data_IF_856654029040
#
_entry.id   IF_856654029040
#
_cell.length_a   1.000
_cell.length_b   1.000
_cell.length_c   1.000
_cell.angle_alpha   90.00
_cell.angle_beta   90.00
_cell.angle_gamma   90.00
#
_symmetry.space_group_name_H-M   'P 1'
#
loop_
_entity.id
_entity.type
_entity.pdbx_description
1 polymer ?
#
# COMPACT_ATOMS: atom_id res chain seq x y z
N UNK A 1 -18.51 0.51 7.83
CA UNK A 1 -17.27 -0.10 7.93
C UNK A 1 -18.39 -1.62 7.16
N UNK A 2 -17.06 -1.98 6.50
CA UNK A 2 -17.68 -3.60 5.43
C UNK A 2 -17.28 -4.87 6.36
N UNK A 3 -18.78 -4.99 7.38
CA UNK A 3 -18.91 -6.05 8.07
C UNK A 3 -18.35 -7.30 7.64
N UNK A 4 -18.85 -7.81 6.88
CA UNK A 4 -18.32 -9.33 5.59
C UNK A 4 -16.72 -9.02 5.58
N UNK A 5 -16.01 -7.89 5.48
CA UNK A 5 -14.53 -8.20 5.19
C UNK A 5 -13.91 -8.07 7.16
N UNK A 6 -14.21 -7.22 7.18
CA UNK A 6 -13.55 -7.12 8.95
C UNK A 6 -13.66 -8.88 9.99
N UNK A 7 -14.81 -9.36 9.49
CA UNK A 7 -15.03 -10.87 10.35
C UNK A 7 -14.77 -11.78 9.22
N UNK A 8 -14.41 -11.86 8.38
CA UNK A 8 -14.26 -12.93 7.32
C UNK A 8 -12.57 -13.53 8.09
N UNK A 9 -12.65 -14.77 8.03
CA UNK A 9 -11.59 -16.00 8.09
C UNK A 9 -11.05 -16.37 6.99
N UNK A 10 -10.83 -14.79 5.47
CA UNK A 10 -10.42 -15.71 4.20
C UNK A 10 -8.45 -16.01 4.16
N UNK A 11 -8.25 -16.61 3.50
CA UNK A 11 -6.81 -16.85 3.12
C UNK A 11 -5.85 -15.55 3.49
N UNK A 12 -6.17 -14.71 2.35
CA UNK A 12 -5.30 -13.11 2.80
C UNK A 12 -5.39 -12.66 4.27
N UNK A 13 -5.95 -12.84 4.93
CA UNK A 13 -6.25 -12.90 6.47
C UNK A 13 -5.38 -13.61 7.20
N UNK A 14 -5.18 -14.94 7.25
CA UNK A 14 -4.41 -15.88 7.63
C UNK A 14 -2.88 -15.54 7.11
N UNK A 15 -2.77 -14.95 5.89
CA UNK A 15 -1.68 -14.93 5.76
C UNK A 15 -0.61 -13.42 6.44
N UNK A 16 -1.65 -12.31 6.26
CA UNK A 16 -1.25 -11.28 6.50
C UNK A 16 -0.77 -11.30 8.37
N UNK A 17 -2.06 -12.18 8.76
CA UNK A 17 -1.40 -12.36 10.43
C UNK A 17 -0.02 -13.31 10.35
N UNK A 18 0.03 -14.37 9.68
CA UNK A 18 1.24 -15.04 9.72
C UNK A 18 2.40 -14.30 9.36
N UNK A 19 2.52 -13.80 8.29
CA UNK A 19 3.46 -13.21 7.83
C UNK A 19 4.23 -11.75 8.69
N UNK A 20 2.88 -11.11 9.18
CA UNK A 20 3.09 -10.14 10.31
C UNK A 20 3.87 -10.32 11.82
N UNK A 21 3.17 -11.92 11.88
CA UNK A 21 4.00 -12.21 13.49
C UNK A 21 5.36 -12.97 13.05
N UNK A 22 6.15 -13.07 11.76
CA UNK A 22 6.84 -13.77 11.88
C UNK A 22 8.14 -12.66 11.79
N UNK A 23 7.70 -11.10 11.31
CA UNK A 23 8.70 -10.31 11.09
C UNK A 23 9.87 -10.21 12.48
N UNK A 24 11.21 -9.86 11.53
CA UNK A 24 12.37 -9.34 13.14
C UNK A 24 11.48 -8.20 14.15
N UNK A 25 12.27 -8.29 15.01
CA UNK A 25 11.96 -7.26 16.50
C UNK A 25 12.54 -6.03 16.24
N UNK A 26 13.40 -6.27 15.37
CA UNK A 26 13.98 -4.71 14.82
C UNK A 26 13.68 -4.10 13.61
N UNK A 27 12.90 -4.58 12.54
CA UNK A 27 12.37 -4.64 11.12
C UNK A 27 10.81 -5.46 11.21
N UNK A 28 9.85 -4.66 12.30
CA UNK A 28 8.80 -5.03 12.60
C UNK A 28 7.58 -4.82 11.42
N UNK A 29 8.05 -4.82 10.41
CA UNK A 29 7.18 -4.61 8.92
C UNK A 29 7.12 -4.94 7.95
N UNK A 30 5.88 -5.74 7.27
CA UNK A 30 5.33 -6.26 6.04
C UNK A 30 5.31 -5.32 5.02
N UNK A 31 5.93 -5.48 3.85
CA UNK A 31 5.65 -4.30 2.92
C UNK A 31 4.37 -5.31 1.52
N UNK A 32 3.77 -4.43 1.27
CA UNK A 32 2.55 -5.05 0.41
C UNK A 32 2.20 -4.09 -0.76
N UNK A 33 2.80 -4.24 -1.94
CA UNK A 33 2.31 -3.53 -2.81
C UNK A 33 1.29 -4.23 -3.83
N UNK A 34 -0.02 -3.67 -3.72
CA UNK A 34 -1.14 -4.14 -4.92
C UNK A 34 -1.57 -3.29 -5.41
N UNK A 35 -2.07 -3.17 -7.12
CA UNK A 35 -3.08 -2.48 -7.90
C UNK A 35 -4.19 -2.59 -7.57
N UNK A 36 -4.98 -3.39 -6.80
CA UNK A 36 -5.98 -3.47 -6.18
C UNK A 36 -6.37 -1.99 -5.66
N UNK A 37 -7.40 -1.23 -6.38
CA UNK A 37 -7.86 -0.07 -5.53
C UNK A 37 -9.07 0.11 -3.99
N UNK A 38 -9.28 -1.27 -3.93
CA UNK A 38 -10.15 -1.77 -2.78
C UNK A 38 -9.46 -1.44 -1.48
N UNK A 39 -10.05 -1.49 -0.76
CA UNK A 39 -9.62 -1.22 0.78
C UNK A 39 -9.64 -2.62 1.93
N UNK A 40 -9.69 -3.76 1.12
CA UNK A 40 -9.61 -4.95 2.04
C UNK A 40 -8.27 -5.02 2.79
N UNK A 41 -7.04 -5.01 2.22
CA UNK A 41 -5.94 -5.10 2.77
C UNK A 41 -5.88 -4.31 4.28
N UNK A 42 -6.39 -3.07 4.17
CA UNK A 42 -6.61 -1.84 5.56
C UNK A 42 -8.20 -2.44 6.51
N UNK A 43 -8.48 -2.94 5.73
CA UNK A 43 -9.54 -3.59 6.68
C UNK A 43 -9.40 -4.77 7.97
N UNK A 44 -8.69 -5.60 6.68
CA UNK A 44 -8.46 -6.60 7.47
C UNK A 44 -7.24 -6.43 8.58
N UNK A 45 -6.26 -5.52 8.11
CA UNK A 45 -5.32 -5.27 9.14
C UNK A 45 -5.85 -4.59 10.10
N UNK A 46 -6.78 -3.26 10.21
CA UNK A 46 -7.40 -3.21 11.43
C UNK A 46 -8.22 -3.84 12.14
N UNK A 47 -8.44 -5.27 11.39
CA UNK A 47 -9.62 -6.30 12.76
C UNK A 47 -8.58 -7.25 12.92
N UNK A 48 -6.69 -7.29 12.68
CA UNK A 48 -5.80 -7.78 13.34
C UNK A 48 -5.27 -6.94 14.27
N UNK A 49 -5.42 -5.89 14.57
CA UNK A 49 -4.76 -4.37 15.32
C UNK A 49 -3.57 -4.22 14.62
N UNK A 50 -3.29 -4.36 13.25
CA UNK A 50 -2.20 -4.10 12.25
C UNK A 50 -2.13 -2.46 11.97
N UNK A 51 -0.99 -2.18 12.40
CA UNK A 51 -0.94 -0.50 11.72
C UNK A 51 -0.82 -0.83 10.46
N UNK A 52 -1.76 0.33 9.71
CA UNK A 52 -1.58 0.67 7.76
C UNK A 52 -0.12 1.35 7.95
N UNK A 53 1.00 1.73 7.11
CA UNK A 53 1.18 2.58 6.86
C UNK A 53 1.39 2.69 5.24
N UNK A 54 0.42 4.24 4.75
CA UNK A 54 0.10 3.84 3.52
C UNK A 54 0.52 5.54 2.77
N UNK A 55 1.74 6.12 3.64
CA UNK A 55 1.72 7.47 2.52
C UNK A 55 0.84 8.77 3.88
N UNK A 56 -0.03 7.93 4.06
CA UNK A 56 -1.12 9.29 4.64
C UNK A 56 -1.03 9.30 6.28
N UNK A 57 -1.34 10.53 6.83
CA UNK A 57 -1.33 11.04 8.13
C UNK A 57 -2.24 11.63 8.31
N UNK A 58 -3.12 10.83 9.36
CA UNK A 58 -4.44 11.45 9.75
C UNK A 58 -5.61 10.53 10.02
N UNK A 59 -6.90 10.37 11.13
CA UNK A 59 -7.67 9.66 11.57
C UNK A 59 -8.70 9.92 10.64
N UNK A 60 -9.43 10.74 10.20
CA UNK A 60 -10.28 10.63 9.34
C UNK A 60 -10.47 11.44 8.38
N UNK A 61 -9.29 12.37 8.23
CA UNK A 61 -9.17 13.00 6.90
C UNK A 61 -7.33 12.99 7.14
N UNK A 62 -6.58 12.07 6.44
CA UNK A 62 -5.16 11.45 5.74
C UNK A 62 -4.65 12.47 5.01
N UNK A 63 -3.33 13.50 5.42
CA UNK A 63 -2.80 14.69 4.32
C UNK A 63 -1.55 13.82 3.90
N UNK A 64 -1.02 13.25 2.48
CA UNK A 64 -0.12 12.63 1.82
C UNK A 64 0.84 13.05 2.28
N UNK A 65 1.99 12.12 2.42
CA UNK A 65 3.32 12.41 3.31
C UNK A 65 4.27 11.25 2.84
N UNK A 66 5.15 11.97 1.74
CA UNK A 66 5.82 10.82 1.29
C UNK A 66 7.00 9.94 2.26
N UNK A 67 7.55 10.88 2.92
CA UNK A 67 8.47 10.32 3.88
C UNK A 67 8.06 9.22 4.93
N UNK A 68 6.80 9.37 4.73
CA UNK A 68 6.09 7.85 5.76
C UNK A 68 5.97 6.92 5.31
N UNK A 69 6.36 6.38 3.98
CA UNK A 69 6.93 5.42 3.26
C UNK A 69 8.28 5.02 2.94
N UNK A 70 8.96 5.84 2.74
CA UNK A 70 10.62 5.93 2.91
C UNK A 70 11.09 5.34 4.20
N UNK A 71 10.87 6.27 5.15
CA UNK A 71 11.28 6.06 6.79
C UNK A 71 10.12 5.79 7.60
N UNK A 72 9.70 5.34 7.75
CA UNK A 72 8.43 5.28 8.65
C UNK A 72 9.00 4.89 10.00
N UNK A 73 10.27 5.14 10.54
CA UNK A 73 10.68 5.04 11.99
C UNK A 73 10.62 6.27 12.37
N UNK A 74 10.81 7.72 11.00
CA UNK A 74 10.91 8.72 11.95
C UNK A 74 9.16 8.90 12.46
N UNK A 75 8.37 8.47 11.87
CA UNK A 75 7.47 8.74 12.22
C UNK A 75 6.61 7.80 13.48
N UNK A 76 7.18 6.52 13.50
CA UNK A 76 6.66 5.49 14.40
C UNK A 76 7.55 5.13 15.04
N UNK A 77 7.66 4.14 16.06
CA UNK A 77 8.31 4.34 17.56
C UNK A 77 8.06 2.25 16.98
N UNK A 78 8.94 1.96 16.15
CA UNK A 78 9.15 0.44 15.35
C UNK A 78 9.79 -0.30 16.11
N UNK A 79 9.47 -0.84 17.71
CA UNK A 79 9.91 -2.18 18.16
C UNK A 79 8.93 -3.08 18.87
N UNK A 80 9.33 -3.76 18.51
CA UNK A 80 8.61 -5.57 18.88
C UNK A 80 9.09 -6.04 20.17
N UNK A 81 7.92 -6.71 21.32
CA UNK A 81 6.64 -6.40 21.30
C UNK A 81 5.99 -5.11 21.77
N UNK A 82 4.88 -4.33 21.57
CA UNK A 82 3.29 -5.02 20.99
C UNK A 82 3.35 -4.91 19.25
N UNK A 83 4.14 -4.05 18.49
CA UNK A 83 4.01 -3.29 17.28
C UNK A 83 3.76 -4.05 16.49
N UNK A 84 2.96 -4.21 15.54
CA UNK A 84 2.96 -4.50 13.86
C UNK A 84 3.27 -3.60 12.73
N UNK A 85 3.67 -3.73 11.80
CA UNK A 85 3.18 -2.96 10.95
C UNK A 85 3.03 -3.47 9.27
N UNK A 86 1.93 -3.10 8.77
CA UNK A 86 2.21 -3.39 7.25
C UNK A 86 1.85 -2.12 6.20
N UNK A 87 3.34 -1.80 5.46
CA UNK A 87 3.58 -0.87 4.77
C UNK A 87 3.09 -1.05 3.72
N UNK A 88 2.02 -0.81 2.85
CA UNK A 88 0.99 -0.87 1.70
C UNK A 88 1.66 0.03 0.94
N UNK A 89 1.61 -0.34 -0.35
CA UNK A 89 1.70 0.20 -1.50
C UNK A 89 0.86 0.26 -2.05
N UNK A 90 0.51 1.40 -3.08
CA UNK A 90 -1.38 1.80 -3.54
C UNK A 90 -0.76 2.75 -5.13
N UNK A 91 -0.02 1.56 -6.07
CA UNK A 91 0.24 2.22 -7.09
C UNK A 91 -0.73 3.08 -7.81
N UNK A 92 -2.01 2.41 -8.39
CA UNK A 92 -2.85 2.79 -8.94
C UNK A 92 -3.94 3.38 -8.34
N UNK A 93 -4.10 3.72 -6.70
CA UNK A 93 -4.84 4.76 -6.26
C UNK A 93 -5.32 4.19 -5.08
N UNK A 94 -6.62 4.81 -4.74
CA UNK A 94 -7.07 3.79 -3.68
C UNK A 94 -8.61 4.40 -3.76
N UNK A 95 -9.75 3.89 -3.54
CA UNK A 95 -11.16 4.04 -3.61
C UNK A 95 -11.52 5.22 -2.75
N UNK A 96 -10.54 5.32 -1.80
CA UNK A 96 -10.33 6.68 -0.65
C UNK A 96 -9.88 7.51 -0.87
N UNK A 97 -9.07 7.72 -1.48
CA UNK A 97 -8.12 8.96 -1.78
C UNK A 97 -9.15 10.15 -2.63
N UNK A 98 -9.66 11.09 -2.40
CA UNK A 98 -9.98 12.12 -2.90
C UNK A 98 -8.89 13.25 -3.76
N UNK A 99 -8.71 13.25 -4.93
CA UNK A 99 -8.25 15.05 -5.08
C UNK A 99 -9.40 15.98 -4.85
N UNK A 100 -8.57 17.39 -3.81
CA UNK A 100 -9.20 17.97 -3.80
C UNK A 100 -8.36 19.49 -4.42
N UNK A 101 -8.03 20.26 -5.20
CA UNK A 101 -7.59 21.12 -6.08
C UNK A 101 -6.36 20.27 -6.07
N UNK A 102 -5.23 20.58 -6.02
CA UNK A 102 -3.45 19.72 -6.17
C UNK A 102 -2.88 18.59 -5.56
N UNK A 103 -3.88 18.59 -4.30
CA UNK A 103 -3.98 17.47 -3.12
C UNK A 103 -4.77 16.44 -3.44
N UNK A 104 -4.36 15.20 -2.56
CA UNK A 104 -4.82 14.14 -2.58
C UNK A 104 -4.80 14.12 -1.25
N UNK A 105 -6.39 13.28 -0.77
CA UNK A 105 -6.57 13.21 0.78
C UNK A 105 -7.10 11.98 0.67
N UNK A 106 -6.98 10.96 2.04
CA UNK A 106 -7.23 9.98 2.30
C UNK A 106 -8.24 10.18 2.95
N UNK A 107 -9.76 9.67 2.88
CA UNK A 107 -10.68 9.60 3.44
C UNK A 107 -11.23 9.08 3.84
N UNK A 108 -11.95 8.52 4.94
CA UNK A 108 -12.51 7.12 5.76
C UNK A 108 -14.00 7.42 6.02
N UNK A 109 -14.61 8.41 5.85
CA UNK A 109 -15.94 8.74 5.70
C UNK A 109 -16.34 8.16 4.14
N UNK A 110 -17.47 6.93 4.84
CA UNK A 110 -18.02 6.50 3.44
C UNK A 110 -19.50 7.31 2.85
N UNK A 111 -19.86 8.21 3.85
CA UNK A 111 -20.83 9.29 3.12
C UNK A 111 -20.03 10.35 1.98
N UNK A 112 -19.12 11.22 2.90
CA UNK A 112 -18.68 11.83 2.17
C UNK A 112 -17.83 11.06 0.09
N UNK A 113 -17.10 10.06 0.75
CA UNK A 113 -16.96 9.23 -0.35
C UNK A 113 -17.86 9.15 -1.28
N UNK A 114 -18.73 8.72 -1.54
CA UNK A 114 -20.30 8.90 -1.98
C UNK A 114 -20.49 10.47 -2.65
N UNK A 115 -20.47 11.58 -1.60
CA UNK A 115 -20.64 12.68 -2.12
C UNK A 115 -19.72 13.21 -3.17
N UNK A 116 -18.38 12.61 -3.09
CA UNK A 116 -16.72 12.94 -3.74
C UNK A 116 -16.75 12.69 -5.31
N UNK A 117 -17.25 11.25 -5.58
CA UNK A 117 -17.27 10.08 -6.24
C UNK A 117 -16.41 10.62 -7.40
N UNK A 118 -16.80 11.61 -8.26
CA UNK A 118 -16.16 12.31 -9.43
C UNK A 118 -14.49 12.72 -9.30
N UNK A 119 -14.33 12.79 -7.63
CA UNK A 119 -12.86 13.45 -7.56
C UNK A 119 -12.29 12.34 -6.93
N UNK A 120 -12.34 10.83 -7.16
CA UNK A 120 -12.34 9.44 -6.61
C UNK A 120 -10.60 9.70 -6.99
N UNK A 121 -9.77 9.25 -6.85
CA UNK A 121 -8.56 9.33 -7.76
C UNK A 121 -7.72 8.06 -7.83
N UNK A 122 -8.30 7.47 -8.81
CA UNK A 122 -7.67 6.21 -9.03
C UNK A 122 -7.02 5.89 -10.89
N UNK A 123 -5.42 5.08 -10.91
CA UNK A 123 -5.69 4.48 -12.47
C UNK A 123 -6.14 3.62 -12.93
N UNK A 124 -7.60 4.07 -13.58
CA UNK A 124 -8.36 3.22 -14.50
C UNK A 124 -7.70 2.52 -15.68
N UNK A 125 -7.50 1.00 -15.75
CA UNK A 125 -6.52 0.49 -16.83
C UNK A 125 -7.17 0.90 -18.43
N UNK A 126 -6.38 1.62 -19.07
CA UNK A 126 -6.98 1.67 -20.42
C UNK A 126 -7.68 3.19 -21.08
N UNK A 127 -7.03 4.09 -19.76
CA UNK A 127 -8.14 5.22 -20.22
C UNK A 127 -6.68 6.91 -20.06
N UNK A 128 -7.17 7.84 -20.28
CA UNK A 128 -6.01 8.69 -20.60
C UNK A 128 -5.16 8.93 -18.64
N UNK A 129 -5.81 8.62 -18.05
CA UNK A 129 -5.20 8.68 -16.57
C UNK A 129 -4.46 7.36 -16.37
N UNK A 130 -4.19 6.61 -17.32
CA UNK A 130 -3.08 5.72 -17.73
C UNK A 130 -2.22 6.09 -17.89
N UNK A 131 -1.45 7.11 -18.82
CA UNK A 131 -0.32 7.68 -18.76
C UNK A 131 -0.17 8.46 -17.97
N UNK A 132 -1.06 9.47 -17.36
CA UNK A 132 -0.85 10.45 -15.99
C UNK A 132 -0.39 9.47 -15.08
N UNK A 133 -0.36 8.20 -14.57
CA UNK A 133 0.22 7.22 -13.52
C UNK A 133 1.76 7.61 -13.31
N UNK A 134 2.32 7.69 -15.08
CA UNK A 134 3.63 7.84 -14.71
C UNK A 134 4.42 9.72 -14.03
N UNK A 135 3.20 10.50 -14.14
CA UNK A 135 3.90 12.00 -14.05
C UNK A 135 2.44 12.23 -12.78
N UNK A 136 1.99 11.66 -11.94
CA UNK A 136 1.55 11.68 -10.50
C UNK A 136 2.60 11.29 -9.19
N UNK A 137 2.43 12.24 -9.05
CA UNK A 137 4.02 12.44 -7.50
C UNK A 137 3.15 11.26 -6.38
N UNK A 138 2.22 11.10 -6.01
CA UNK A 138 1.38 9.83 -5.14
C UNK A 138 2.18 8.37 -5.74
N UNK A 139 0.97 8.63 -6.87
CA UNK A 139 1.54 7.17 -7.92
C UNK A 139 2.80 6.52 -8.18
N UNK A 140 3.92 7.68 -8.42
CA UNK A 140 5.41 7.40 -8.08
C UNK A 140 6.25 7.48 -6.85
N UNK A 141 5.53 7.94 -5.93
CA UNK A 141 5.95 7.77 -4.60
C UNK A 141 5.50 6.87 -4.05
N UNK A 142 4.17 5.93 -4.61
CA UNK A 142 4.13 4.14 -3.68
C UNK A 142 5.26 3.01 -4.91
N UNK A 143 5.55 3.43 -6.15
CA UNK A 143 5.92 2.52 -6.78
C UNK A 143 8.17 2.21 -6.31
N UNK A 144 7.99 3.75 -6.60
CA UNK A 144 9.57 3.66 -6.40
C UNK A 144 9.53 3.46 -4.45
N UNK A 145 8.95 3.70 -3.59
CA UNK A 145 8.94 3.69 -1.94
C UNK A 145 8.78 1.84 -1.91
N UNK A 146 7.93 1.11 -3.24
CA UNK A 146 8.47 -0.26 -3.11
C UNK A 146 9.06 -0.75 -3.47
N UNK A 147 10.05 -0.21 -5.14
CA UNK A 147 11.33 -0.57 -5.04
C UNK A 147 12.12 -0.32 -4.29
N UNK A 148 12.49 1.41 -3.37
CA UNK A 148 13.68 1.08 -2.38
C UNK A 148 13.56 0.19 -1.56
N UNK A 149 12.46 -0.13 -0.77
CA UNK A 149 12.23 -1.41 0.39
C UNK A 149 12.38 -2.92 -0.16
N UNK A 150 12.62 -2.95 -1.93
CA UNK A 150 13.21 -4.36 -2.09
C UNK A 150 15.14 -4.15 -2.27
N UNK A 151 15.41 -2.72 -2.29
CA UNK A 151 16.59 -2.86 -2.72
C UNK A 151 17.05 -2.32 -0.98
N UNK A 152 16.59 -1.91 -0.23
CA UNK A 152 16.95 -2.16 1.11
C UNK A 152 17.07 -3.04 2.02
N UNK A 153 16.86 -4.61 1.33
CA UNK A 153 16.96 -5.80 1.85
C UNK A 153 17.90 -6.71 0.91
N UNK A 154 18.59 -7.26 1.44
CA UNK A 154 19.36 -8.02 0.45
C UNK A 154 19.36 -9.05 -0.30
N UNK A 155 18.50 -9.77 0.96
CA UNK A 155 17.86 -11.07 0.44
C UNK A 155 16.35 -11.63 0.72
N UNK A 156 15.57 -10.14 -0.14
CA UNK A 156 14.22 -9.88 -0.03
C UNK A 156 13.17 -11.10 -0.80
N UNK A 157 12.42 -12.21 0.14
CA UNK A 157 11.68 -12.63 -0.65
C UNK A 157 10.17 -12.12 -1.00
N UNK A 158 10.29 -12.76 -2.09
CA UNK A 158 8.95 -11.80 -3.20
C UNK A 158 7.71 -13.02 -2.89
N UNK A 159 6.76 -12.81 -2.45
CA UNK A 159 5.55 -13.49 -3.03
C UNK A 159 4.36 -13.02 -3.57
N UNK A 160 3.92 -13.62 -4.56
CA UNK A 160 2.72 -13.18 -5.45
C UNK A 160 1.80 -13.92 -4.89
N UNK A 161 0.57 -13.09 -4.93
CA UNK A 161 -1.17 -14.14 -4.37
C UNK A 161 -2.42 -13.43 -5.03
N UNK A 162 -2.44 -13.64 -6.09
CA UNK A 162 -3.38 -13.50 -6.69
C UNK A 162 -3.31 -12.26 -8.05
N UNK A 163 -1.76 -12.46 -8.69
CA UNK A 163 -1.83 -11.63 -9.47
C UNK A 163 -0.94 -12.30 -10.81
N UNK A 164 -1.75 -11.96 -11.78
CA UNK A 164 -1.90 -12.50 -13.14
C UNK A 164 -0.30 -11.76 -13.91
N UNK A 165 0.14 -10.95 -13.32
CA UNK A 165 1.20 -9.99 -14.46
C UNK A 165 0.85 -9.63 -15.68
N UNK A 166 -0.22 -8.83 -15.57
CA UNK A 166 -0.80 -8.58 -16.88
C UNK A 166 -1.05 -6.17 -16.77
N UNK A 167 0.10 -6.54 -15.98
CA UNK A 167 -0.13 -5.24 -15.31
C UNK A 167 1.72 -3.98 -15.85
N UNK A 168 1.88 -3.72 -16.43
CA UNK A 168 3.27 -3.32 -16.97
C UNK A 168 3.78 -2.37 -16.03
N UNK A 169 2.85 -1.28 -15.37
CA UNK A 169 3.51 -0.64 -14.05
C UNK A 169 4.09 -1.27 -13.06
N UNK A 170 3.44 -2.42 -12.77
CA UNK A 170 3.74 -3.48 -11.65
C UNK A 170 4.92 -4.50 -11.96
N UNK A 171 5.20 -5.16 -13.06
CA UNK A 171 5.77 -5.84 -13.49
C UNK A 171 7.24 -5.50 -13.72
N UNK A 172 7.43 -4.15 -14.02
CA UNK A 172 8.64 -3.54 -14.47
C UNK A 172 9.11 -3.39 -13.32
N UNK A 173 8.92 -2.96 -11.86
CA UNK A 173 9.03 -3.25 -10.48
C UNK A 173 9.49 -4.49 -9.97
N UNK A 174 9.10 -5.21 -10.53
CA UNK A 174 9.52 -6.20 -10.45
C UNK A 174 10.54 -7.14 -11.25
N UNK A 175 10.57 -6.79 -12.53
CA UNK A 175 11.66 -7.03 -13.56
C UNK A 175 13.21 -6.47 -13.14
N UNK A 176 13.05 -5.07 -12.80
CA UNK A 176 13.88 -4.43 -12.44
C UNK A 176 15.09 -4.97 -11.03
N UNK A 177 14.11 -6.01 -10.27
CA UNK A 177 14.49 -6.51 -9.48
C UNK A 177 15.21 -7.84 -9.31
N UNK A 178 15.05 -8.21 -10.62
CA UNK A 178 15.04 -9.82 -10.56
C UNK A 178 16.26 -9.36 -11.35
N UNK A 179 16.51 -8.80 -12.34
CA UNK A 179 17.81 -8.27 -13.26
C UNK A 179 18.92 -7.97 -12.88
N UNK A 180 18.66 -7.22 -11.85
CA UNK A 180 19.59 -6.73 -10.68
C UNK A 180 20.26 -7.66 -10.15
N UNK A 181 19.70 -9.11 -9.70
CA UNK A 181 20.19 -9.80 -9.13
C UNK A 181 20.36 -10.60 -9.94
N UNK A 182 20.25 -11.10 -11.32
CA UNK A 182 21.26 -11.95 -12.05
C UNK A 182 22.30 -11.98 -12.56
N UNK A 183 23.11 -10.86 -11.55
CA UNK A 183 24.44 -10.37 -12.01
C UNK A 183 25.50 -10.18 -10.71
N UNK A 184 24.98 -11.45 -9.84
CA UNK A 184 25.54 -11.58 -8.32
C UNK A 184 25.53 -13.37 -8.78
#
# INVERSE_FOLDING_TARGET
MNKKIYTSNCGLKKLISYLSNSVDVNRPIVDIMTPNYDRVIEILCDSLEIQVINGYLGGAVGAFKSDLLKNPRAYYRMKRPPNRYIRLFKPHGSINWIRSNEQIFQIHDNKRLLEDIENIEIIAPGGAKYEEGFSNIQYVNHRDGFTQSLEEELDASLLFFGYGFNDPHFDVVTSDYFDKKKHF
#
